data_IF_155998073539
#
_entry.id   IF_155998073539
#
_cell.length_a   1.000
_cell.length_b   1.000
_cell.length_c   1.000
_cell.angle_alpha   90.00
_cell.angle_beta   90.00
_cell.angle_gamma   90.00
#
_symmetry.space_group_name_H-M   'P 1'
#
loop_
_entity.id
_entity.type
_entity.pdbx_description
1 polymer ?
#
# COMPACT_ATOMS: atom_id res chain seq x y z
N UNK A 1 -16.71 -0.58 -15.15
CA UNK A 1 -16.61 -0.88 -13.94
C UNK A 1 -17.70 -1.11 -13.29
N UNK A 2 -17.99 0.80 -13.25
CA UNK A 2 -19.36 1.44 -12.33
C UNK A 2 -20.45 1.23 -13.17
N UNK A 3 -20.85 0.75 -14.58
CA UNK A 3 -21.92 1.49 -15.53
C UNK A 3 -23.08 0.30 -14.83
N UNK A 4 -23.18 -0.81 -14.18
CA UNK A 4 -24.50 -0.74 -13.70
C UNK A 4 -24.43 -1.22 -11.91
N UNK A 5 -23.83 -0.42 -11.53
CA UNK A 5 -23.54 -0.31 -9.81
C UNK A 5 -24.89 0.58 -9.16
N UNK A 6 -25.24 -0.31 -7.79
CA UNK A 6 -26.41 0.39 -7.02
C UNK A 6 -25.64 1.50 -6.28
N UNK A 7 -24.41 0.99 -6.18
CA UNK A 7 -23.61 1.83 -4.99
C UNK A 7 -22.02 2.23 -5.68
N UNK A 8 -20.83 3.10 -5.53
CA UNK A 8 -19.97 2.52 -5.96
C UNK A 8 -18.83 2.40 -4.57
N UNK A 9 -17.88 2.14 -4.25
CA UNK A 9 -17.19 2.56 -3.36
C UNK A 9 -15.46 3.23 -3.86
N UNK A 10 -15.43 4.13 -3.57
CA UNK A 10 -14.40 4.94 -4.60
C UNK A 10 -13.33 5.28 -3.62
N UNK A 11 -11.96 5.41 -4.44
CA UNK A 11 -10.56 5.29 -3.99
C UNK A 11 -10.49 7.09 -4.18
N UNK A 12 -10.61 7.95 -2.79
CA UNK A 12 -10.57 9.66 -3.05
C UNK A 12 -9.36 9.91 -3.39
N UNK A 13 -8.31 9.09 -2.81
CA UNK A 13 -7.02 9.22 -3.44
C UNK A 13 -6.17 9.22 -5.13
N UNK A 14 -7.37 8.73 -5.79
CA UNK A 14 -7.51 8.41 -7.23
C UNK A 14 -8.87 9.36 -7.72
N UNK A 15 -8.52 10.53 -8.07
CA UNK A 15 -9.37 11.21 -8.51
C UNK A 15 -10.01 10.52 -9.93
N UNK A 16 -9.57 10.60 -10.37
CA UNK A 16 -9.89 10.12 -11.97
C UNK A 16 -10.38 8.65 -11.95
N UNK A 17 -10.76 7.95 -10.57
CA UNK A 17 -11.90 6.94 -10.30
C UNK A 17 -12.91 7.01 -10.04
N UNK A 18 -13.05 8.44 -9.39
CA UNK A 18 -14.32 8.89 -9.67
C UNK A 18 -14.89 9.31 -10.54
N UNK A 19 -14.50 9.89 -11.40
CA UNK A 19 -14.51 10.11 -12.61
C UNK A 19 -15.41 9.17 -13.50
N UNK A 20 -15.00 8.62 -13.19
CA UNK A 20 -15.39 7.01 -14.03
C UNK A 20 -16.88 6.63 -13.14
N UNK A 21 -17.38 6.92 -12.88
CA UNK A 21 -18.49 6.73 -11.80
C UNK A 21 -19.90 7.27 -12.14
N UNK A 22 -20.91 6.73 -12.69
CA UNK A 22 -21.87 7.63 -13.74
C UNK A 22 -22.41 8.53 -12.95
N UNK A 23 -22.97 9.58 -13.52
CA UNK A 23 -23.63 10.74 -12.61
C UNK A 23 -24.43 10.16 -11.84
N UNK A 24 -25.57 10.52 -10.54
CA UNK A 24 -26.65 10.03 -9.60
C UNK A 24 -26.06 8.54 -9.19
N UNK A 25 -24.90 8.10 -9.60
CA UNK A 25 -24.78 6.79 -8.45
C UNK A 25 -24.22 6.83 -7.37
N UNK A 26 -25.16 6.65 -6.07
CA UNK A 26 -24.17 6.67 -4.90
C UNK A 26 -22.99 6.21 -4.57
N UNK A 27 -22.20 7.18 -3.99
CA UNK A 27 -20.73 6.56 -3.43
C UNK A 27 -20.28 6.60 -2.22
N UNK A 28 -19.58 5.75 -1.98
CA UNK A 28 -19.33 5.43 -0.42
C UNK A 28 -17.89 5.52 -0.87
N UNK A 29 -17.03 6.63 -0.21
CA UNK A 29 -15.37 7.24 -0.50
C UNK A 29 -14.28 6.44 0.28
N UNK A 30 -13.16 6.30 0.29
CA UNK A 30 -12.18 5.71 1.11
C UNK A 30 -11.06 6.27 1.06
N UNK A 31 -9.97 7.02 1.84
CA UNK A 31 -8.64 7.69 1.39
C UNK A 31 -7.95 8.02 2.51
N UNK A 32 -6.74 8.13 2.42
CA UNK A 32 -5.72 8.19 3.60
C UNK A 32 -5.80 9.92 4.10
N UNK A 33 -6.88 11.11 3.56
CA UNK A 33 -6.97 12.18 3.96
C UNK A 33 -7.90 12.03 4.96
N UNK A 34 -8.57 12.66 5.75
CA UNK A 34 -9.80 13.00 6.61
C UNK A 34 -10.92 12.93 5.68
N UNK A 35 -12.55 11.93 7.01
CA UNK A 35 -13.36 11.49 5.89
C UNK A 35 -14.22 12.83 5.50
N UNK A 36 -14.80 12.27 4.26
CA UNK A 36 -15.74 13.82 3.81
C UNK A 36 -17.42 13.21 4.19
N UNK A 37 -18.17 13.61 4.68
CA UNK A 37 -19.56 13.10 5.43
C UNK A 37 -19.32 11.77 5.36
N UNK A 38 -19.89 10.80 5.62
CA UNK A 38 -19.85 9.06 5.59
C UNK A 38 -18.93 8.16 4.98
N UNK A 39 -17.76 8.88 4.48
CA UNK A 39 -16.57 8.52 4.30
C UNK A 39 -15.64 8.13 5.17
N UNK A 40 -15.10 7.05 4.94
CA UNK A 40 -13.84 6.27 5.20
C UNK A 40 -12.61 6.35 5.08
N UNK A 41 -11.74 7.17 6.26
CA UNK A 41 -10.57 7.84 6.03
C UNK A 41 -10.09 7.78 7.56
N UNK A 42 -8.80 9.07 7.93
CA UNK A 42 -8.25 8.85 9.17
C UNK A 42 -8.33 10.03 9.37
N UNK A 43 -8.50 9.99 10.87
CA UNK A 43 -8.60 11.42 11.92
C UNK A 43 -6.85 10.57 12.73
N UNK A 44 -6.47 12.20 12.75
CA UNK A 44 -5.32 12.47 13.83
C UNK A 44 -5.88 12.84 14.93
N UNK A 45 -5.55 12.37 16.01
CA UNK A 45 -5.97 12.48 17.71
C UNK A 45 -4.69 12.18 18.32
N UNK A 46 -4.70 12.93 19.33
CA UNK A 46 -3.17 12.57 20.62
C UNK A 46 -2.49 11.72 20.37
N UNK A 47 -3.59 10.26 20.59
CA UNK A 47 -2.74 9.06 20.59
C UNK A 47 -2.01 8.51 19.11
N UNK A 48 -2.69 9.45 17.90
CA UNK A 48 -2.04 9.07 16.57
C UNK A 48 -2.91 8.83 15.69
N UNK A 49 -3.19 8.53 14.26
CA UNK A 49 -3.77 8.52 13.47
C UNK A 49 -4.91 7.22 13.58
N UNK A 50 -6.00 7.36 13.43
CA UNK A 50 -7.34 6.74 13.25
C UNK A 50 -7.89 6.25 12.68
N UNK A 51 -7.91 4.85 12.08
CA UNK A 51 -9.33 4.88 11.21
C UNK A 51 -10.73 5.41 11.39
N UNK A 52 -11.51 6.17 10.68
CA UNK A 52 -12.34 6.47 11.05
C UNK A 52 -13.56 6.54 10.16
N UNK A 53 -15.21 6.44 10.17
CA UNK A 53 -16.16 6.60 9.46
C UNK A 53 -17.11 8.21 9.61
N UNK A 54 -16.74 9.32 9.15
CA UNK A 54 -17.12 10.83 8.92
C UNK A 54 -16.09 10.99 10.00
N UNK A 55 -17.16 11.32 11.23
CA UNK A 55 -16.54 12.02 12.38
C UNK A 55 -16.05 10.71 13.54
N UNK A 56 -16.37 9.64 13.38
CA UNK A 56 -16.59 8.32 14.60
C UNK A 56 -15.09 7.80 13.97
N UNK A 57 -14.45 7.65 15.45
CA UNK A 57 -13.18 6.92 15.39
C UNK A 57 -13.40 5.57 15.10
N UNK A 58 -12.70 4.55 14.52
CA UNK A 58 -13.14 3.39 14.87
C UNK A 58 -12.28 2.25 15.18
N UNK A 59 -10.54 2.39 14.96
CA UNK A 59 -9.03 1.41 15.39
C UNK A 59 -7.94 2.52 15.00
N UNK A 60 -7.47 2.39 16.12
CA UNK A 60 -6.08 3.08 15.61
C UNK A 60 -5.19 2.35 14.88
N UNK A 61 -4.91 3.23 13.98
CA UNK A 61 -3.81 2.32 12.77
C UNK A 61 -2.34 2.04 13.15
N UNK A 62 -2.44 1.92 14.75
CA UNK A 62 -1.62 1.31 15.57
C UNK A 62 -1.87 0.09 15.75
N UNK A 63 -3.26 0.02 16.14
CA UNK A 63 -3.65 -1.65 16.63
C UNK A 63 -4.10 -2.66 15.11
N UNK A 64 -3.68 -1.99 13.78
CA UNK A 64 -3.61 -3.10 12.72
C UNK A 64 -1.94 -3.78 12.65
N UNK A 65 -2.33 -5.04 12.53
CA UNK A 65 -1.21 -6.08 12.68
C UNK A 65 -0.59 -5.74 10.88
N UNK A 66 -0.74 -4.95 10.26
CA UNK A 66 0.16 -5.05 8.92
C UNK A 66 0.97 -3.35 9.17
N UNK A 67 1.90 -2.82 8.09
CA UNK A 67 2.53 -1.71 7.88
C UNK A 67 2.47 -1.10 7.07
N UNK A 68 3.03 -0.10 6.43
CA UNK A 68 2.32 0.88 5.69
C UNK A 68 1.59 1.29 5.02
N UNK A 69 1.57 2.61 4.18
CA UNK A 69 0.30 3.68 4.27
C UNK A 69 -0.61 2.75 2.92
N UNK A 70 -0.22 2.06 2.44
CA UNK A 70 -0.90 0.83 0.87
C UNK A 70 -2.10 0.34 1.99
N UNK A 71 -1.60 -0.32 2.86
CA UNK A 71 -2.17 -1.64 3.90
C UNK A 71 -3.56 -0.84 4.45
N UNK A 72 -2.83 0.34 5.16
CA UNK A 72 -3.91 1.49 5.98
C UNK A 72 -5.10 1.54 5.02
N UNK A 73 -4.77 1.93 3.89
CA UNK A 73 -5.70 2.55 2.48
C UNK A 73 -6.24 1.40 2.29
N UNK A 74 -5.76 -0.29 2.13
CA UNK A 74 -6.64 -1.61 2.06
C UNK A 74 -7.79 -2.03 2.94
N UNK A 75 -7.62 -1.34 4.46
CA UNK A 75 -8.07 -1.32 5.68
C UNK A 75 -9.08 -0.97 5.84
N UNK A 76 -8.88 0.30 4.75
CA UNK A 76 -10.25 1.64 4.68
C UNK A 76 -11.51 1.05 3.50
N UNK A 77 -10.63 0.35 2.52
CA UNK A 77 -11.26 0.00 1.80
C UNK A 77 -11.84 -1.56 1.55
N UNK A 78 -11.33 -2.13 2.49
CA UNK A 78 -12.43 -3.09 3.21
C UNK A 78 -13.69 -3.29 4.55
N UNK A 79 -12.97 -2.48 5.25
CA UNK A 79 -14.42 -1.37 6.04
C UNK A 79 -15.23 -0.79 5.20
N UNK A 80 -15.10 -0.37 3.66
CA UNK A 80 -16.30 0.65 3.11
C UNK A 80 -16.67 -0.38 2.34
N UNK A 81 -16.36 -1.60 1.92
CA UNK A 81 -16.92 -2.10 1.06
C UNK A 81 -17.77 -3.23 2.06
N UNK A 82 -17.16 -3.96 2.75
CA UNK A 82 -17.78 -4.67 4.08
C UNK A 82 -18.86 -3.85 4.60
N UNK A 83 -19.32 -2.59 4.80
CA UNK A 83 -20.18 -1.72 5.41
C UNK A 83 -21.22 -2.03 4.28
N UNK A 84 -20.86 -1.53 3.15
CA UNK A 84 -22.05 -1.11 1.47
C UNK A 84 -22.69 -2.72 1.88
N UNK A 85 -21.64 -4.03 1.86
CA UNK A 85 -22.34 -5.48 2.02
C UNK A 85 -23.56 -5.44 2.69
N UNK A 86 -23.39 -4.30 4.12
CA UNK A 86 -25.02 -4.63 4.89
C UNK A 86 -23.85 -5.45 6.23
N UNK A 87 -22.33 -5.67 6.55
CA UNK A 87 -21.77 -6.09 7.82
C UNK A 87 -21.91 -4.76 8.76
N UNK A 88 -22.22 -4.82 10.16
CA UNK A 88 -22.37 -4.27 10.76
C UNK A 88 -20.58 -3.93 11.33
N UNK A 89 -20.27 -2.64 11.39
CA UNK A 89 -18.92 -1.94 12.06
C UNK A 89 -18.13 -2.19 12.32
N UNK A 90 -19.03 -2.56 13.83
CA UNK A 90 -18.50 -3.62 15.35
C UNK A 90 -18.13 -4.85 15.06
N UNK A 91 -18.40 -5.64 13.80
CA UNK A 91 -18.45 -7.23 13.85
C UNK A 91 -17.39 -7.21 12.98
N UNK A 92 -17.19 -6.26 11.88
CA UNK A 92 -15.65 -6.04 11.15
C UNK A 92 -14.34 -5.99 12.06
N UNK A 93 -14.18 -4.69 13.14
CA UNK A 93 -13.08 -4.24 13.98
C UNK A 93 -12.55 -5.43 14.14
N UNK A 94 -12.91 -6.59 15.14
CA UNK A 94 -12.35 -7.58 15.52
C UNK A 94 -11.89 -8.24 14.69
N UNK A 95 -11.84 -8.72 13.23
CA UNK A 95 -11.30 -9.36 11.81
C UNK A 95 -10.27 -8.08 11.55
N UNK A 96 -10.13 -6.93 11.42
CA UNK A 96 -9.53 -6.26 10.57
C UNK A 96 -8.28 -6.02 12.00
N UNK A 97 -8.38 -5.76 13.41
CA UNK A 97 -7.60 -6.07 14.14
C UNK A 97 -6.54 -7.33 14.52
N UNK A 98 -7.51 -8.20 14.20
CA UNK A 98 -7.01 -10.12 13.95
C UNK A 98 -6.41 -10.53 12.35
N UNK A 99 -6.55 -9.26 11.80
CA UNK A 99 -5.71 -9.34 10.43
C UNK A 99 -4.39 -9.86 10.14
N UNK A 100 -3.92 -10.77 9.58
CA UNK A 100 -2.33 -11.04 9.25
C UNK A 100 -2.30 -10.83 7.61
N UNK A 101 -1.05 -10.35 7.06
CA UNK A 101 -1.09 -10.13 6.38
C UNK A 101 -0.49 -11.56 5.44
N UNK A 102 -1.10 -12.22 4.11
CA UNK A 102 -0.78 -13.12 3.60
C UNK A 102 0.59 -13.22 3.60
N UNK A 103 1.64 -14.36 3.89
CA UNK A 103 3.06 -14.24 3.53
C UNK A 103 4.18 -13.84 2.54
N UNK A 104 5.21 -13.20 2.59
CA UNK A 104 5.69 -13.02 1.32
C UNK A 104 4.78 -11.35 1.02
N UNK A 105 4.35 -10.69 1.68
CA UNK A 105 3.36 -9.31 1.55
C UNK A 105 4.18 -8.46 2.91
N UNK A 106 5.41 -7.75 2.00
CA UNK A 106 5.83 -6.53 3.38
C UNK A 106 5.82 -7.38 4.93
N UNK A 107 5.97 -8.90 4.71
CA UNK A 107 6.18 -9.07 5.96
C UNK A 107 7.59 -8.98 7.10
N UNK A 108 7.68 -9.22 8.07
CA UNK A 108 9.14 -8.64 9.12
C UNK A 108 9.10 -9.79 8.87
N UNK A 109 10.82 -10.20 8.70
CA UNK A 109 11.28 -11.35 8.84
C UNK A 109 12.25 -11.40 10.12
N UNK A 110 12.99 -10.56 10.03
CA UNK A 110 13.72 -10.25 11.26
C UNK A 110 14.03 -8.56 11.62
N UNK A 111 14.59 -8.47 12.64
CA UNK A 111 15.16 -6.98 12.97
C UNK A 111 16.55 -7.63 13.73
N UNK A 112 17.69 -7.39 13.12
CA UNK A 112 19.27 -7.99 13.50
C UNK A 112 20.04 -6.79 13.44
N UNK A 113 21.15 -6.01 14.09
CA UNK A 113 21.79 -5.16 14.31
C UNK A 113 21.68 -3.82 13.77
N UNK A 114 20.31 -3.42 14.49
CA UNK A 114 19.73 -2.27 13.59
C UNK A 114 19.16 -2.13 12.20
N UNK A 115 19.18 -3.75 11.69
CA UNK A 115 18.36 -3.78 10.52
C UNK A 115 16.79 -4.09 10.15
N UNK A 116 15.96 -3.95 9.68
CA UNK A 116 14.75 -4.15 9.62
C UNK A 116 14.83 -5.13 8.55
N UNK A 117 14.84 -6.44 8.26
CA UNK A 117 14.89 -7.41 7.03
C UNK A 117 12.72 -7.34 6.76
N UNK A 118 12.55 -7.44 5.35
CA UNK A 118 10.97 -7.66 5.03
C UNK A 118 10.95 -7.79 3.94
N UNK A 119 10.37 -9.54 3.91
CA UNK A 119 10.20 -9.92 2.55
C UNK A 119 8.65 -9.30 1.90
N UNK A 120 9.04 -8.78 1.01
CA UNK A 120 7.77 -8.90 -0.01
C UNK A 120 7.97 -9.50 -1.46
N UNK A 121 8.55 -10.48 -1.64
CA UNK A 121 8.45 -11.45 -2.75
C UNK A 121 7.46 -11.80 -3.63
N UNK A 122 5.95 -11.23 -2.65
CA UNK A 122 4.80 -11.23 -3.63
C UNK A 122 4.78 -10.12 -4.57
N UNK A 123 6.05 -9.25 -4.50
CA UNK A 123 5.60 -7.36 -5.39
C UNK A 123 6.24 -8.29 -6.99
N UNK A 124 5.29 -9.10 -7.37
CA UNK A 124 6.23 -9.58 -8.72
C UNK A 124 6.05 -8.85 -9.98
N UNK A 125 5.32 -7.31 -9.65
CA UNK A 125 5.27 -6.37 -10.92
C UNK A 125 5.93 -5.22 -10.26
N UNK A 126 6.27 -4.52 -11.30
CA UNK A 126 7.57 -3.17 -11.44
C UNK A 126 6.31 -2.47 -10.23
N UNK A 127 4.92 -1.93 -10.31
CA UNK A 127 4.14 -1.02 -9.63
C UNK A 127 3.93 -1.79 -8.26
N UNK A 128 3.84 -3.06 -7.85
CA UNK A 128 4.05 -3.22 -6.20
C UNK A 128 5.11 -3.26 -5.82
N UNK A 129 6.41 -3.18 -6.46
CA UNK A 129 7.95 -3.07 -6.07
C UNK A 129 7.59 -1.25 -5.39
N UNK A 130 7.57 -0.51 -6.42
CA UNK A 130 7.40 1.20 -6.48
C UNK A 130 6.81 1.24 -5.42
N UNK A 131 5.41 0.79 -4.96
CA UNK A 131 4.32 0.72 -3.71
C UNK A 131 5.45 0.69 -2.73
N UNK A 132 5.65 -0.86 -2.97
CA UNK A 132 6.34 -1.52 -1.34
C UNK A 132 8.09 -0.46 -0.88
N UNK A 133 8.49 0.30 -1.90
CA UNK A 133 10.03 0.73 -1.71
C UNK A 133 9.34 1.64 -1.51
N UNK A 134 8.14 2.85 -1.58
CA UNK A 134 7.60 4.17 -0.94
C UNK A 134 6.91 3.87 0.06
N UNK A 135 6.99 2.73 0.69
CA UNK A 135 6.16 2.49 2.07
C UNK A 135 7.25 2.54 2.83
N UNK A 136 8.57 2.06 2.93
CA UNK A 136 9.68 2.10 3.48
C UNK A 136 10.31 3.14 3.68
N UNK A 137 10.45 3.66 4.99
CA UNK A 137 11.26 4.68 5.57
C UNK A 137 12.50 4.97 5.82
N UNK A 138 13.35 5.92 5.48
CA UNK A 138 15.20 5.72 5.65
C UNK A 138 15.58 5.01 4.37
N UNK A 139 17.20 4.85 5.03
CA UNK A 139 17.93 4.03 4.36
C UNK A 139 17.65 2.42 3.99
N UNK A 140 17.56 1.79 2.57
CA UNK A 140 17.32 0.80 2.20
C UNK A 140 18.03 0.12 1.25
N UNK A 141 18.62 -1.18 1.52
CA UNK A 141 19.09 -2.02 0.84
C UNK A 141 17.77 -2.55 0.00
N UNK A 142 17.76 -2.46 -1.22
CA UNK A 142 16.88 -3.15 -2.26
C UNK A 142 17.48 -4.56 -3.09
N UNK A 143 16.58 -6.11 -2.21
CA UNK A 143 17.01 -6.70 -2.62
C UNK A 143 15.99 -7.33 -3.79
N UNK A 144 16.41 -7.69 -5.16
CA UNK A 144 15.59 -7.38 -6.64
C UNK A 144 15.79 -8.51 -7.66
N UNK A 145 15.07 -8.69 -7.84
CA UNK A 145 15.40 -9.86 -9.48
C UNK A 145 14.03 -10.33 -9.77
N UNK A 146 14.63 -11.65 -10.63
CA UNK A 146 13.98 -12.47 -11.08
C UNK A 146 13.26 -12.21 -12.69
N UNK A 147 11.88 -12.50 -13.13
CA UNK A 147 11.52 -12.36 -14.20
C UNK A 147 11.08 -11.09 -14.62
N UNK A 148 10.99 -9.59 -15.05
CA UNK A 148 10.73 -8.73 -15.68
C UNK A 148 9.19 -8.65 -16.22
N UNK A 149 8.86 -9.97 -16.97
CA UNK A 149 8.21 -10.11 -17.96
C UNK A 149 8.45 -8.56 -19.11
N UNK A 150 9.50 -8.50 -19.46
CA UNK A 150 9.89 -7.05 -20.69
C UNK A 150 9.24 -5.46 -19.96
N UNK A 151 8.71 -5.90 -19.32
CA UNK A 151 8.26 -4.40 -18.07
C UNK A 151 9.91 -3.24 -18.13
N UNK A 152 9.23 -2.25 -18.22
CA UNK A 152 11.14 -1.46 -18.22
C UNK A 152 10.42 -0.97 -16.45
N UNK A 153 12.01 -0.91 -16.34
CA UNK A 153 12.00 -0.54 -14.64
C UNK A 153 12.50 1.01 -14.17
N UNK A 154 12.50 1.86 -15.17
CA UNK A 154 12.21 3.30 -14.92
C UNK A 154 11.72 3.65 -13.96
N UNK A 155 10.51 3.34 -13.43
CA UNK A 155 9.68 3.93 -11.81
C UNK A 155 10.22 3.09 -10.86
N UNK A 156 10.90 1.90 -10.97
CA UNK A 156 11.78 1.16 -9.81
C UNK A 156 13.01 2.68 -9.29
N UNK A 157 13.65 2.77 -10.63
CA UNK A 157 14.82 3.93 -10.65
C UNK A 157 14.03 5.06 -10.00
N UNK A 158 13.21 5.36 -10.31
CA UNK A 158 12.76 7.30 -10.17
C UNK A 158 12.17 7.11 -8.85
N UNK A 159 11.67 6.06 -8.26
CA UNK A 159 11.44 5.46 -6.69
C UNK A 159 12.51 5.62 -5.87
N UNK A 160 13.57 5.59 -6.12
CA UNK A 160 14.84 5.37 -5.02
C UNK A 160 15.53 6.25 -4.97
N UNK A 161 15.16 7.42 -6.28
CA UNK A 161 16.35 8.46 -6.35
C UNK A 161 15.81 9.82 -5.23
N UNK A 162 16.98 9.98 -5.18
CA UNK A 162 17.10 10.59 -4.08
C UNK A 162 16.98 9.92 -2.24
N UNK A 163 17.25 8.77 -2.28
CA UNK A 163 17.22 7.82 -0.45
C UNK A 163 18.57 7.63 -0.72
N UNK A 164 19.26 7.40 0.32
CA UNK A 164 20.03 6.47 0.53
C UNK A 164 19.46 5.48 0.60
N UNK A 165 20.62 4.58 -0.26
CA UNK A 165 20.03 3.46 -0.81
C UNK A 165 21.19 2.33 -1.53
N UNK A 166 20.78 1.35 -1.85
CA UNK A 166 21.74 0.08 -2.67
C UNK A 166 21.20 -1.01 -3.03
N UNK A 167 21.45 -1.72 -4.12
CA UNK A 167 20.81 -2.79 -4.10
C UNK A 167 21.64 -3.86 -4.90
N UNK A 168 20.90 -5.03 -4.53
CA UNK A 168 21.69 -6.37 -4.46
C UNK A 168 20.54 -6.84 -5.57
N UNK A 169 20.95 -7.67 -6.86
CA UNK A 169 20.27 -7.57 -7.51
C UNK A 169 20.53 -9.39 -8.32
N UNK A 170 19.85 -10.38 -8.42
CA UNK A 170 19.58 -11.71 -8.80
C UNK A 170 18.30 -12.10 -9.64
N UNK A 171 19.33 -12.94 -10.38
CA UNK A 171 17.63 -13.80 -11.60
C UNK A 171 17.92 -13.42 -12.83
N UNK A 172 17.50 -13.44 -13.38
CA UNK A 172 17.04 -13.41 -15.29
C UNK A 172 17.34 -11.88 -15.66
N UNK A 173 16.66 -10.90 -14.89
CA UNK A 173 16.45 -9.89 -15.89
C UNK A 173 17.44 -8.64 -14.86
N UNK A 174 18.48 -9.01 -14.27
CA UNK A 174 19.26 -8.80 -13.12
C UNK A 174 20.37 -7.58 -14.03
N UNK A 175 20.67 -7.67 -15.28
CA UNK A 175 21.39 -6.83 -15.38
C UNK A 175 20.11 -5.37 -16.45
N UNK A 176 19.23 -5.88 -17.05
CA UNK A 176 18.54 -4.56 -16.98
C UNK A 176 18.23 -3.53 -15.74
N UNK A 177 17.69 -4.18 -14.72
CA UNK A 177 17.75 -3.46 -13.19
C UNK A 177 18.61 -2.71 -13.50
N UNK A 178 19.68 -3.57 -12.84
CA UNK A 178 21.26 -2.84 -12.74
C UNK A 178 21.15 -1.77 -13.85
N UNK A 179 21.10 -1.73 -15.04
CA UNK A 179 21.27 -0.72 -16.21
C UNK A 179 20.37 0.76 -15.37
N UNK A 180 19.61 0.63 -15.48
CA UNK A 180 18.14 1.47 -14.99
C UNK A 180 18.72 1.86 -14.01
N UNK A 181 19.19 1.05 -12.65
CA UNK A 181 19.23 1.60 -11.25
C UNK A 181 21.26 2.10 -10.93
N UNK A 182 22.13 1.74 -11.98
CA UNK A 182 23.57 2.55 -11.82
C UNK A 182 23.58 3.78 -11.70
N UNK A 183 22.58 5.15 -12.04
CA UNK A 183 22.61 6.22 -12.50
C UNK A 183 22.14 6.74 -11.04
N UNK A 184 21.17 5.92 -10.06
CA UNK A 184 20.40 6.12 -8.42
C UNK A 184 21.31 5.40 -7.71
N UNK A 185 21.82 4.67 -7.55
CA UNK A 185 22.28 3.81 -6.28
C UNK A 185 23.78 2.61 -6.56
N UNK A 186 24.25 2.33 -5.59
CA UNK A 186 25.54 1.42 -5.50
C UNK A 186 24.45 -0.02 -5.90
N UNK A 187 25.21 -1.11 -6.77
CA UNK A 187 24.85 -2.03 -7.41
C UNK A 187 25.91 -3.46 -7.28
N UNK A 188 25.01 -4.38 -6.65
CA UNK A 188 25.70 -5.55 -6.32
C UNK A 188 24.86 -6.70 -7.04
N UNK A 189 25.39 -7.19 -7.82
CA UNK A 189 24.85 -7.98 -8.56
C UNK A 189 25.39 -9.52 -8.07
N UNK A 190 24.77 -10.42 -8.24
CA UNK A 190 24.90 -12.43 -7.55
C UNK A 190 24.35 -12.63 -8.51
#
# INVERSE_FOLDING_TARGET
>A
IYARCALAVVNRDLPELAALVPAGTPTVGFGLGAPAGDDFGLLERGDGAWLARGREPLLPVAGLQVTGRHNVSNALAALALASVAGVPLHDLLPGLRGYRPLPHRMALVARRDGVTWIDDSKATNVGAAVTSIGSVEGPLVLIAGGDGKGASFASVAAALRGRECAAVLLGRDRELLASELAAVCPVHRV
#
